data_IF_796224491470
#
_entry.id   IF_796224491470
#
_cell.length_a   1.000
_cell.length_b   1.000
_cell.length_c   1.000
_cell.angle_alpha   90.00
_cell.angle_beta   90.00
_cell.angle_gamma   90.00
#
_symmetry.space_group_name_H-M   'P 1'
#
loop_
_entity.id
_entity.type
_entity.pdbx_description
1 polymer ?
#
# COMPACT_ATOMS: atom_id res chain seq x y z
N UNK A 1 -7.73 52.98 -35.28
CA UNK A 1 -6.86 51.96 -35.95
C UNK A 1 -7.86 51.09 -36.38
N UNK A 2 -7.56 50.77 -37.08
CA UNK A 2 -7.92 49.50 -38.57
C UNK A 2 -7.42 48.32 -37.77
N UNK A 3 -7.69 47.19 -37.19
CA UNK A 3 -7.30 46.33 -36.37
C UNK A 3 -6.63 45.35 -38.06
N UNK A 4 -5.51 45.51 -37.89
CA UNK A 4 -5.34 44.21 -39.12
C UNK A 4 -5.54 43.28 -38.94
N UNK A 5 -6.91 42.72 -39.62
CA UNK A 5 -7.34 40.78 -39.70
C UNK A 5 -6.46 40.07 -40.11
N UNK A 6 -5.28 40.17 -40.47
CA UNK A 6 -4.26 39.30 -40.77
C UNK A 6 -3.10 39.09 -39.24
N UNK A 7 -3.31 40.19 -38.51
CA UNK A 7 -2.27 40.17 -37.18
C UNK A 7 -3.54 39.14 -36.30
N UNK A 8 -4.27 39.38 -36.05
CA UNK A 8 -5.67 38.60 -35.50
C UNK A 8 -5.73 37.04 -35.50
N UNK A 9 -5.63 36.87 -37.26
CA UNK A 9 -6.07 35.58 -37.27
C UNK A 9 -4.94 34.44 -37.22
N UNK A 10 -3.36 34.48 -36.60
CA UNK A 10 -2.50 34.07 -35.87
C UNK A 10 -2.62 33.85 -34.56
N UNK A 11 -2.94 35.41 -34.35
CA UNK A 11 -3.13 34.98 -32.86
C UNK A 11 -3.99 34.09 -32.14
N UNK A 12 -5.73 34.06 -33.20
CA UNK A 12 -6.64 33.41 -32.63
C UNK A 12 -6.16 31.65 -32.65
N UNK A 13 -5.19 31.55 -33.81
CA UNK A 13 -5.25 30.12 -34.53
C UNK A 13 -4.31 29.65 -32.98
N UNK A 14 -3.39 30.56 -32.23
CA UNK A 14 -2.19 30.10 -30.90
C UNK A 14 -3.49 29.82 -29.96
N UNK A 15 -4.47 30.89 -29.82
CA UNK A 15 -5.08 30.85 -28.77
C UNK A 15 -6.07 29.37 -28.66
N UNK A 16 -6.48 29.00 -29.73
CA UNK A 16 -7.27 28.06 -29.91
C UNK A 16 -6.60 26.60 -29.65
N UNK A 17 -5.36 26.67 -30.44
CA UNK A 17 -4.38 25.05 -30.42
C UNK A 17 -4.25 25.20 -28.76
N UNK A 18 -3.82 25.87 -28.26
CA UNK A 18 -3.73 26.39 -26.52
C UNK A 18 -4.52 25.35 -25.97
N UNK A 19 -6.03 26.22 -26.09
CA UNK A 19 -7.10 25.87 -25.00
C UNK A 19 -7.43 24.14 -25.70
N UNK A 20 -6.72 23.64 -26.87
CA UNK A 20 -7.12 22.17 -27.41
C UNK A 20 -6.26 21.70 -26.79
N UNK A 21 -5.10 21.75 -26.54
CA UNK A 21 -4.24 21.08 -25.71
C UNK A 21 -4.91 20.98 -24.32
N UNK A 22 -5.53 21.97 -23.87
CA UNK A 22 -5.61 21.71 -22.12
C UNK A 22 -7.09 21.36 -22.34
N UNK A 23 -7.77 21.06 -23.26
CA UNK A 23 -9.20 20.05 -22.81
C UNK A 23 -8.15 18.32 -23.24
N UNK A 24 -7.73 18.29 -24.05
CA UNK A 24 -6.56 17.09 -24.52
C UNK A 24 -6.13 16.67 -23.00
N UNK A 25 -5.56 17.68 -22.47
CA UNK A 25 -4.88 17.23 -20.73
C UNK A 25 -6.14 17.15 -20.44
N UNK A 26 -6.68 17.64 -20.35
CA UNK A 26 -7.96 17.36 -19.16
C UNK A 26 -8.46 15.78 -19.17
N UNK A 27 -9.10 15.38 -20.71
CA UNK A 27 -9.27 14.36 -20.60
C UNK A 27 -8.58 13.37 -20.47
N UNK A 28 -7.13 13.30 -20.75
CA UNK A 28 -6.05 12.31 -20.65
C UNK A 28 -5.77 12.09 -19.29
N UNK A 29 -5.29 13.16 -18.51
CA UNK A 29 -5.13 13.34 -17.41
C UNK A 29 -4.95 12.10 -16.42
N UNK A 30 -6.43 11.62 -16.37
CA UNK A 30 -6.87 11.01 -15.05
C UNK A 30 -6.96 9.36 -16.05
N UNK A 31 -6.10 8.85 -17.33
CA UNK A 31 -6.42 7.98 -17.70
C UNK A 31 -4.47 7.06 -17.39
N UNK A 32 -3.79 8.51 -18.06
CA UNK A 32 -2.74 8.28 -17.40
C UNK A 32 -2.29 8.26 -15.86
N UNK A 33 -2.58 8.92 -15.20
CA UNK A 33 -2.78 8.61 -13.77
C UNK A 33 -3.33 7.31 -13.40
N UNK A 34 -3.94 6.68 -13.53
CA UNK A 34 -4.55 5.36 -13.48
C UNK A 34 -3.62 4.39 -13.79
N UNK A 35 -3.10 4.42 -14.88
CA UNK A 35 -2.34 3.54 -15.86
C UNK A 35 -0.77 3.93 -14.88
N UNK A 36 -0.42 4.92 -14.87
CA UNK A 36 0.56 4.97 -13.83
C UNK A 36 0.39 4.69 -12.36
N UNK A 37 -0.53 4.80 -12.12
CA UNK A 37 -1.18 4.18 -10.60
C UNK A 37 -0.73 2.90 -10.58
N UNK A 38 -1.45 1.87 -11.92
CA UNK A 38 -1.26 0.58 -11.46
C UNK A 38 -0.37 -0.08 -11.96
N UNK A 39 0.46 0.86 -12.26
CA UNK A 39 1.86 -0.17 -12.45
C UNK A 39 3.25 0.90 -11.48
N UNK A 40 3.10 1.39 -10.87
CA UNK A 40 3.53 1.66 -9.76
C UNK A 40 2.90 2.44 -8.37
N UNK A 41 1.92 1.47 -7.99
CA UNK A 41 1.15 1.95 -6.51
C UNK A 41 2.10 1.24 -5.34
N UNK A 42 2.88 0.17 -5.63
CA UNK A 42 4.06 0.01 -4.71
C UNK A 42 5.08 1.38 -4.39
N UNK A 43 5.64 2.06 -5.16
CA UNK A 43 6.09 3.43 -4.28
C UNK A 43 5.29 4.52 -4.07
N UNK A 44 3.62 4.30 -4.68
CA UNK A 44 3.15 5.10 -4.29
C UNK A 44 2.39 4.96 -2.75
N UNK A 45 2.33 3.88 -2.50
CA UNK A 45 2.15 3.55 -1.57
C UNK A 45 3.77 3.75 0.23
N UNK A 46 4.83 3.29 -0.76
CA UNK A 46 5.05 3.38 0.15
C UNK A 46 5.97 5.03 0.49
N UNK A 47 5.77 6.27 -0.56
CA UNK A 47 5.32 7.41 -0.38
C UNK A 47 4.83 7.70 1.29
N UNK A 48 3.36 6.84 0.94
CA UNK A 48 2.30 7.74 1.95
C UNK A 48 2.62 6.98 3.58
N UNK A 49 3.22 5.98 3.45
CA UNK A 49 4.38 5.64 4.64
C UNK A 49 4.71 5.85 4.91
N UNK A 50 5.79 6.62 4.40
CA UNK A 50 7.38 7.26 4.56
C UNK A 50 6.62 8.44 5.61
N UNK A 51 5.72 9.00 4.64
CA UNK A 51 5.17 10.49 5.13
C UNK A 51 4.67 10.25 6.24
N UNK A 52 3.77 8.96 6.99
CA UNK A 52 3.30 8.82 8.01
C UNK A 52 4.66 8.51 9.05
N UNK A 53 5.32 7.63 8.67
CA UNK A 53 6.87 7.46 10.02
C UNK A 53 6.92 8.34 9.93
N UNK A 54 7.41 9.18 9.21
CA UNK A 54 8.29 10.59 9.52
C UNK A 54 7.22 11.19 10.64
N UNK A 55 6.00 11.65 10.31
CA UNK A 55 5.28 12.67 10.98
C UNK A 55 4.64 11.85 12.68
N UNK A 56 5.24 10.66 12.96
CA UNK A 56 4.97 10.05 13.94
C UNK A 56 6.60 9.80 14.51
N UNK A 57 7.46 9.92 13.73
CA UNK A 57 8.62 9.67 14.50
C UNK A 57 8.81 7.82 14.87
N UNK A 58 8.28 6.91 13.77
CA UNK A 58 8.50 5.60 13.41
C UNK A 58 9.29 5.24 12.96
N UNK A 59 9.91 3.88 13.50
CA UNK A 59 10.84 3.02 12.31
C UNK A 59 10.17 3.11 11.14
N UNK A 60 11.01 2.58 9.85
CA UNK A 60 10.16 2.25 8.80
C UNK A 60 11.67 1.29 8.01
N UNK A 61 11.27 0.25 7.45
CA UNK A 61 12.09 -0.81 6.64
C UNK A 61 11.12 -0.94 5.45
N UNK A 62 11.63 -0.76 4.29
CA UNK A 62 10.87 -1.10 3.04
C UNK A 62 11.52 -2.15 1.83
N UNK A 63 10.78 -3.16 1.62
CA UNK A 63 11.35 -3.90 0.63
C UNK A 63 12.04 -5.21 2.20
N UNK A 64 11.83 -5.62 2.99
CA UNK A 64 12.47 -6.31 3.70
C UNK A 64 12.58 -7.55 3.15
N UNK A 65 13.51 -8.15 2.78
CA UNK A 65 13.31 -9.57 2.66
C UNK A 65 14.42 -10.33 3.47
N UNK A 66 13.86 -11.16 4.10
CA UNK A 66 14.69 -12.19 5.13
C UNK A 66 14.74 -13.47 5.23
N UNK A 67 15.81 -14.28 5.28
CA UNK A 67 15.82 -15.60 5.43
C UNK A 67 16.20 -16.53 6.43
N UNK A 68 15.59 -17.07 7.21
CA UNK A 68 16.01 -18.23 7.93
C UNK A 68 17.43 -18.66 8.07
N UNK A 69 18.02 -19.15 9.25
CA UNK A 69 19.78 -19.49 9.33
C UNK A 69 19.62 -20.97 8.09
N UNK A 70 18.75 -21.45 8.31
CA UNK A 70 18.61 -22.77 7.84
C UNK A 70 18.14 -22.59 6.15
N UNK A 71 17.98 -21.52 5.87
CA UNK A 71 17.79 -21.40 4.49
C UNK A 71 16.05 -21.77 3.88
N UNK A 72 15.27 -22.27 4.55
CA UNK A 72 14.09 -23.05 4.53
C UNK A 72 13.28 -21.88 4.80
N UNK A 73 13.00 -20.60 5.43
CA UNK A 73 11.98 -20.22 5.38
C UNK A 73 12.46 -18.79 5.31
N UNK A 74 11.71 -18.09 3.72
CA UNK A 74 12.26 -17.35 3.34
C UNK A 74 10.81 -16.23 3.11
N UNK A 75 10.72 -14.79 3.57
CA UNK A 75 9.51 -13.54 3.63
C UNK A 75 10.33 -12.65 3.04
N UNK A 76 9.66 -11.88 1.95
CA UNK A 76 9.43 -10.61 1.51
C UNK A 76 8.73 -9.71 1.93
N UNK A 77 8.98 -8.49 2.69
CA UNK A 77 7.47 -7.90 3.10
C UNK A 77 7.57 -6.37 2.61
N UNK A 78 6.55 -6.09 2.13
CA UNK A 78 6.87 -4.87 1.25
C UNK A 78 6.56 -3.40 2.21
N UNK A 79 6.49 -3.32 3.62
CA UNK A 79 7.12 -2.10 4.13
C UNK A 79 6.85 -3.29 5.56
N UNK A 80 7.61 -2.90 7.11
CA UNK A 80 7.53 -2.69 8.10
C UNK A 80 7.80 -1.65 8.89
N UNK A 81 6.29 -1.03 9.65
CA UNK A 81 6.53 -0.37 10.13
C UNK A 81 6.53 -0.21 11.63
N UNK A 82 7.33 0.20 12.33
CA UNK A 82 7.33 -0.08 14.12
C UNK A 82 7.00 1.15 14.52
N UNK A 83 5.63 1.52 15.16
CA UNK A 83 5.47 2.18 15.79
C UNK A 83 5.51 2.23 17.59
N UNK A 84 4.54 2.92 18.45
CA UNK A 84 5.15 2.88 19.62
C UNK A 84 4.75 1.77 20.67
N UNK A 85 3.37 0.91 20.31
CA UNK A 85 2.98 -0.02 20.97
C UNK A 85 2.83 -1.09 19.88
N UNK A 86 2.71 -1.38 18.46
CA UNK A 86 2.77 -2.25 17.39
C UNK A 86 3.87 -2.29 16.63
N UNK A 87 4.56 -3.24 16.01
CA UNK A 87 4.82 -3.56 14.85
C UNK A 87 3.88 -3.90 13.67
N UNK A 88 3.96 -3.58 12.59
CA UNK A 88 2.70 -3.25 11.66
C UNK A 88 3.65 -3.76 10.48
N UNK A 89 2.98 -5.19 10.18
CA UNK A 89 4.03 -5.70 8.63
C UNK A 89 2.41 -5.70 8.04
N UNK A 90 3.22 -4.64 7.04
CA UNK A 90 2.11 -3.79 5.59
C UNK A 90 2.59 -4.66 3.97
N UNK A 91 1.60 -4.98 3.63
CA UNK A 91 1.48 -5.59 2.24
C UNK A 91 0.43 -5.35 1.46
N UNK A 92 1.31 -4.76 0.47
CA UNK A 92 0.68 -4.00 -0.90
C UNK A 92 -0.30 -5.17 -1.85
N UNK A 93 -1.39 -4.18 -2.24
CA UNK A 93 -2.34 -4.68 -2.99
C UNK A 93 -2.75 -3.75 -4.35
N UNK A 94 -3.18 -4.28 -5.37
CA UNK A 94 -3.80 -3.42 -6.30
C UNK A 94 -5.29 -4.61 -6.64
N UNK A 95 -6.15 -3.58 -6.95
CA UNK A 95 -7.12 -4.18 -7.21
C UNK A 95 -8.04 -3.69 -7.89
N UNK A 96 -8.33 -3.35 -9.67
CA UNK A 96 -9.09 -2.21 -10.25
C UNK A 96 -10.34 -2.95 -10.54
N UNK A 97 -11.36 -2.55 -9.57
CA UNK A 97 -12.62 -3.28 -9.29
C UNK A 97 -13.31 -3.47 -7.74
N UNK A 98 -13.69 -4.54 -7.99
CA UNK A 98 -14.77 -4.81 -7.03
C UNK A 98 -14.32 -6.71 -6.08
N UNK A 99 -13.77 -6.44 -4.58
CA UNK A 99 -13.76 -7.76 -3.92
C UNK A 99 -14.56 -7.88 -3.54
N UNK A 100 -15.06 -9.77 -3.75
CA UNK A 100 -15.96 -10.23 -2.88
C UNK A 100 -15.06 -10.87 -1.57
N UNK A 101 -14.61 -10.37 -0.73
CA UNK A 101 -14.13 -11.24 0.19
C UNK A 101 -14.56 -11.20 1.83
N UNK A 102 -14.20 -12.60 2.38
CA UNK A 102 -14.72 -13.41 3.30
C UNK A 102 -13.23 -13.02 3.99
N UNK A 103 -13.19 -13.06 5.28
CA UNK A 103 -12.00 -13.46 6.46
C UNK A 103 -11.52 -14.83 5.72
N UNK A 104 -12.32 -15.78 6.45
CA UNK A 104 -12.47 -17.17 6.42
C UNK A 104 -12.19 -17.73 5.04
N UNK A 105 -13.05 -17.13 3.95
CA UNK A 105 -12.46 -17.62 2.75
C UNK A 105 -11.62 -18.49 2.74
N UNK A 106 -10.71 -19.02 1.68
CA UNK A 106 -9.91 -19.63 1.08
C UNK A 106 -9.37 -18.97 -0.30
N UNK A 107 -10.05 -18.38 -0.46
CA UNK A 107 -10.44 -17.42 -1.94
C UNK A 107 -11.48 -17.02 -1.36
N UNK A 108 -11.32 -15.70 -2.47
CA UNK A 108 -11.82 -14.78 -2.59
C UNK A 108 -12.44 -14.21 -4.09
N UNK A 109 -13.23 -13.38 -4.22
CA UNK A 109 -13.76 -13.39 -5.67
C UNK A 109 -13.73 -11.88 -6.46
N UNK A 110 -13.23 -11.81 -7.24
CA UNK A 110 -12.41 -10.61 -7.50
C UNK A 110 -12.97 -10.28 -8.92
N UNK A 111 -14.17 -8.94 -8.99
CA UNK A 111 -14.42 -8.46 -10.17
C UNK A 111 -13.91 -7.38 -10.75
N UNK A 112 -12.24 -8.20 -11.70
CA UNK A 112 -11.96 -6.48 -12.43
C UNK A 112 -12.57 -6.29 -13.51
N UNK A 113 -12.27 -4.44 -13.57
CA UNK A 113 -13.00 -3.93 -14.24
C UNK A 113 -12.10 -4.19 -15.54
N UNK A 114 -12.44 -4.40 -16.44
CA UNK A 114 -11.97 -4.54 -18.34
C UNK A 114 -12.51 -3.18 -18.68
N UNK A 115 -13.60 -2.68 -18.80
CA UNK A 115 -14.47 -0.96 -19.30
C UNK A 115 -15.25 -0.52 -17.76
N UNK A 116 -16.07 0.65 -18.41
CA UNK A 116 -16.86 1.58 -17.34
C UNK A 116 -18.05 0.33 -16.84
N UNK A 117 -18.29 -0.85 -18.01
CA UNK A 117 -19.73 -1.21 -17.88
C UNK A 117 -19.37 -3.16 -17.80
N UNK A 118 -18.27 -3.58 -18.09
CA UNK A 118 -17.81 -4.65 -17.80
C UNK A 118 -16.50 -5.28 -17.05
N UNK A 119 -16.95 -6.36 -16.20
CA UNK A 119 -16.05 -7.01 -15.39
C UNK A 119 -15.78 -8.13 -15.29
N UNK A 120 -14.38 -9.00 -15.50
CA UNK A 120 -14.25 -9.85 -15.33
C UNK A 120 -14.10 -10.98 -13.84
N UNK A 121 -15.29 -11.84 -13.84
CA UNK A 121 -14.75 -12.35 -12.14
C UNK A 121 -13.79 -13.37 -12.88
N UNK A 122 -12.54 -13.42 -11.72
CA UNK A 122 -11.84 -14.27 -11.47
C UNK A 122 -11.67 -14.87 -9.83
N UNK A 123 -11.48 -15.75 -9.37
CA UNK A 123 -10.82 -16.32 -7.94
C UNK A 123 -9.44 -16.55 -7.94
N UNK A 124 -9.35 -15.73 -6.75
CA UNK A 124 -7.95 -15.22 -6.36
C UNK A 124 -7.96 -15.79 -4.76
N UNK A 125 -6.27 -15.87 -4.45
CA UNK A 125 -6.15 -16.25 -3.18
C UNK A 125 -6.55 -15.48 -2.21
N UNK A 126 -7.15 -15.46 -1.03
CA UNK A 126 -7.48 -15.06 0.28
C UNK A 126 -5.98 -13.94 0.46
N UNK A 127 -5.85 -12.70 0.00
CA UNK A 127 -4.85 -11.79 0.62
C UNK A 127 -4.33 -11.66 1.81
N UNK A 128 -5.37 -11.68 2.57
CA UNK A 128 -5.10 -11.90 4.42
C UNK A 128 -4.36 -13.25 4.74
N UNK A 129 -4.88 -14.24 3.98
CA UNK A 129 -3.69 -15.39 4.50
C UNK A 129 -2.16 -15.05 4.15
N UNK A 130 -2.32 -14.55 2.81
CA UNK A 130 -0.80 -14.44 2.77
C UNK A 130 -0.24 -13.41 2.76
N UNK A 131 -0.71 -12.09 3.99
CA UNK A 131 0.02 -11.34 4.39
C UNK A 131 -0.15 -12.30 6.01
N UNK A 132 -0.91 -12.68 6.28
CA UNK A 132 -0.81 -12.95 7.86
C UNK A 132 0.76 -13.91 7.52
N UNK A 133 0.52 -15.23 6.55
CA UNK A 133 1.66 -15.71 6.67
C UNK A 133 3.20 -15.31 6.88
N UNK A 134 3.01 -13.96 5.81
CA UNK A 134 4.24 -13.24 6.22
C UNK A 134 4.47 -12.78 7.31
N UNK A 135 3.47 -12.36 8.09
CA UNK A 135 3.61 -11.73 9.46
C UNK A 135 4.02 -13.06 10.46
N UNK A 136 4.06 -14.19 10.29
CA UNK A 136 4.37 -15.82 10.96
C UNK A 136 5.43 -15.92 10.70
N UNK A 137 5.65 -15.97 9.23
CA UNK A 137 7.43 -16.03 8.96
C UNK A 137 8.37 -14.99 9.40
N UNK A 138 8.01 -14.00 9.44
CA UNK A 138 8.80 -13.09 10.13
C UNK A 138 8.76 -12.85 11.54
N UNK A 139 7.79 -13.30 12.40
CA UNK A 139 7.85 -13.63 13.94
C UNK A 139 8.95 -15.10 13.69
N UNK A 140 8.60 -16.30 13.23
CA UNK A 140 9.68 -17.50 12.69
C UNK A 140 11.34 -16.61 12.73
N UNK A 141 11.49 -16.21 11.98
CA UNK A 141 12.67 -15.79 11.90
C UNK A 141 13.14 -14.65 12.91
N UNK A 142 12.64 -13.57 13.35
CA UNK A 142 12.99 -12.86 14.46
C UNK A 142 12.59 -13.08 15.75
N UNK A 143 12.30 -13.74 15.96
CA UNK A 143 11.37 -14.14 17.49
C UNK A 143 10.71 -12.93 18.00
N UNK A 144 9.82 -12.49 17.29
CA UNK A 144 9.32 -11.32 17.66
C UNK A 144 7.79 -11.58 18.58
N UNK A 145 8.00 -10.92 19.29
CA UNK A 145 6.09 -11.48 20.30
C UNK A 145 4.96 -11.61 19.14
N UNK A 146 4.28 -12.39 19.05
CA UNK A 146 2.95 -11.89 18.09
C UNK A 146 1.91 -11.22 18.62
N UNK A 147 1.87 -10.83 19.77
CA UNK A 147 0.87 -9.99 20.46
C UNK A 147 1.56 -8.62 19.77
N UNK A 148 2.94 -7.97 19.73
CA UNK A 148 2.94 -6.49 19.39
C UNK A 148 2.89 -6.74 17.44
N UNK A 149 2.27 -7.71 16.77
CA UNK A 149 2.75 -7.73 15.14
C UNK A 149 1.33 -7.19 14.80
N UNK A 150 1.10 -6.50 13.91
CA UNK A 150 -0.31 -6.14 13.24
C UNK A 150 -0.23 -6.41 11.82
N UNK A 151 -1.05 -7.22 11.21
CA UNK A 151 -1.17 -7.65 9.67
C UNK A 151 -1.80 -6.60 8.88
N UNK A 152 -1.32 -5.99 8.35
CA UNK A 152 -2.24 -4.46 7.18
C UNK A 152 -1.49 -5.53 5.88
N UNK A 153 -3.46 -5.66 4.93
CA UNK A 153 -3.13 -5.76 3.47
C UNK A 153 -4.06 -4.57 2.71
N UNK A 154 -2.71 -3.64 2.52
CA UNK A 154 -3.23 -2.09 2.06
C UNK A 154 -3.88 -2.46 0.36
N UNK A 155 -4.94 -1.86 0.16
CA UNK A 155 -5.39 -1.75 -1.35
C UNK A 155 -5.69 -0.75 -1.24
N UNK A 156 -5.98 -0.19 -2.98
CA UNK A 156 -5.68 1.24 -3.76
C UNK A 156 -7.54 1.85 -3.02
N UNK A 157 -7.52 3.28 -2.98
CA UNK A 157 -8.96 3.57 -2.45
C UNK A 157 -9.95 2.95 -3.58
N UNK A 158 -9.98 2.89 -4.74
CA UNK A 158 -10.66 2.67 -5.58
C UNK A 158 -11.34 1.19 -5.80
N UNK A 159 -10.78 0.21 -5.16
CA UNK A 159 -11.01 -0.92 -4.63
C UNK A 159 -12.33 -1.10 -4.12
N UNK A 160 -13.30 -1.53 -3.91
CA UNK A 160 -14.30 -1.81 -3.68
C UNK A 160 -14.46 -3.29 -3.35
N UNK A 161 -15.05 -2.61 -1.60
CA UNK A 161 -14.94 -3.82 -0.59
C UNK A 161 -16.20 -4.38 0.02
N UNK A 162 -16.57 -5.61 -0.37
CA UNK A 162 -17.83 -5.75 0.33
C UNK A 162 -18.45 -5.30 1.79
N UNK A 163 -19.58 -5.00 1.83
CA UNK A 163 -19.87 -4.75 3.50
C UNK A 163 -19.69 -5.84 4.37
N UNK A 164 -20.04 -6.86 3.62
CA UNK A 164 -20.04 -8.15 4.96
C UNK A 164 -18.60 -8.68 5.45
N UNK A 165 -17.38 -7.51 5.00
CA UNK A 165 -15.81 -8.18 5.08
C UNK A 165 -15.91 -7.45 6.87
N UNK A 166 -15.91 -8.67 7.53
CA UNK A 166 -15.96 -8.52 9.14
C UNK A 166 -14.46 -8.73 8.95
N UNK A 167 -13.41 -8.04 9.70
CA UNK A 167 -12.14 -8.30 9.91
C UNK A 167 -12.49 -9.18 11.39
N UNK A 168 -12.60 -10.51 11.51
CA UNK A 168 -12.68 -11.54 12.71
C UNK A 168 -11.98 -11.45 14.15
N UNK A 169 -10.22 -10.57 13.34
CA UNK A 169 -9.49 -11.33 13.67
C UNK A 169 -8.58 -9.54 14.04
N UNK A 170 -8.37 -9.71 15.77
CA UNK A 170 -7.42 -8.04 16.73
C UNK A 170 -6.73 -7.92 15.34
N UNK A 171 -5.71 -8.50 15.10
CA UNK A 171 -4.61 -7.93 14.51
C UNK A 171 -3.89 -8.28 12.86
N UNK A 172 -5.40 -8.41 12.29
CA UNK A 172 -5.39 -8.72 10.63
C UNK A 172 -6.27 -7.83 10.30
N UNK A 173 -6.05 -6.47 8.99
CA UNK A 173 -6.61 -5.63 8.77
C UNK A 173 -6.59 -5.54 7.27
N UNK A 174 -7.80 -5.36 6.30
CA UNK A 174 -7.39 -5.22 5.13
C UNK A 174 -8.27 -3.79 5.15
N UNK A 175 -7.60 -2.91 4.47
CA UNK A 175 -7.75 -1.35 4.35
C UNK A 175 -8.16 -0.66 3.02
N UNK A 176 -8.25 0.39 2.54
CA UNK A 176 -7.69 1.07 1.66
C UNK A 176 -6.70 2.19 2.48
N UNK A 177 -5.47 2.59 1.35
CA UNK A 177 -4.55 3.21 1.80
C UNK A 177 -4.74 5.11 2.19
N UNK A 178 -5.72 5.06 1.31
CA UNK A 178 -6.34 6.28 2.48
C UNK A 178 -6.98 6.57 4.07
N UNK A 179 -6.74 5.00 4.30
CA UNK A 179 -7.61 4.77 5.96
C UNK A 179 -6.08 4.52 6.64
N UNK A 180 -4.89 3.99 5.97
CA UNK A 180 -4.34 3.48 7.17
C UNK A 180 -3.79 4.51 8.61
N UNK A 181 -3.51 6.00 7.94
CA UNK A 181 -3.54 6.32 9.42
C UNK A 181 -4.39 6.80 10.53
N UNK A 182 -5.47 7.10 10.15
CA UNK A 182 -6.94 6.64 10.76
C UNK A 182 -6.22 5.22 11.72
N UNK A 183 -6.23 3.72 10.93
CA UNK A 183 -6.28 2.53 11.51
C UNK A 183 -4.97 3.10 12.75
N UNK A 184 -3.78 3.49 12.17
CA UNK A 184 -2.32 3.58 13.17
C UNK A 184 -2.74 3.69 13.89
N UNK A 185 -3.34 5.16 14.43
CA UNK A 185 -3.70 5.98 15.34
C UNK A 185 -4.64 5.00 16.14
N UNK A 186 -6.07 4.65 15.70
CA UNK A 186 -6.75 3.97 16.37
C UNK A 186 -5.75 2.83 17.35
N UNK A 187 -5.16 2.30 16.30
CA UNK A 187 -4.45 1.05 17.32
C UNK A 187 -3.73 1.48 18.45
N UNK A 188 -2.56 2.98 18.07
CA UNK A 188 -1.37 3.18 18.83
C UNK A 188 -2.53 3.91 20.03
N UNK A 189 -3.58 4.27 20.16
CA UNK A 189 -4.48 4.20 21.27
C UNK A 189 -5.37 3.53 22.12
N UNK A 190 -4.63 2.61 22.03
CA UNK A 190 -5.13 0.86 22.52
C UNK A 190 -4.48 1.21 23.95
N UNK A 191 -5.40 0.54 24.92
CA UNK A 191 -4.41 0.62 26.66
C UNK A 191 -3.39 -0.47 26.67
N UNK A 192 -2.73 -0.54 25.89
CA UNK A 192 -1.37 -1.81 25.97
C UNK A 192 -0.03 -0.59 26.04
N UNK A 193 0.93 -1.46 26.96
CA UNK A 193 2.46 -0.98 27.28
C UNK A 193 2.44 -0.36 25.82
N UNK A 194 3.50 0.31 25.52
CA UNK A 194 4.77 0.76 25.12
C UNK A 194 5.68 -0.13 24.92
N UNK A 195 6.33 -0.15 23.24
CA UNK A 195 7.24 -1.24 23.24
C UNK A 195 8.68 -0.45 23.77
N UNK A 196 9.54 -0.83 24.41
CA UNK A 196 10.87 -0.33 25.20
C UNK A 196 11.49 0.36 23.66
N UNK A 197 11.82 1.31 23.75
CA UNK A 197 12.07 2.15 22.45
C UNK A 197 13.47 1.95 22.66
N UNK A 198 14.65 1.32 23.17
CA UNK A 198 16.03 1.31 23.03
C UNK A 198 15.84 -0.32 22.52
N UNK A 199 15.25 -1.32 23.55
CA UNK A 199 14.86 -2.98 22.93
C UNK A 199 14.46 -2.27 21.29
N UNK A 200 12.93 -1.85 20.78
CA UNK A 200 12.56 -2.02 19.72
C UNK A 200 13.79 -0.88 18.42
N UNK A 201 14.76 -0.50 18.98
CA UNK A 201 15.58 0.04 17.92
C UNK A 201 16.54 -0.46 17.64
N UNK A 202 16.74 -1.66 18.84
CA UNK A 202 17.87 -2.78 18.76
C UNK A 202 17.87 -4.03 18.01
N UNK A 203 16.14 -4.10 18.01
CA UNK A 203 15.44 -5.06 16.98
C UNK A 203 15.12 -4.34 15.33
N UNK A 204 14.75 -3.32 15.73
CA UNK A 204 14.90 -2.24 14.38
C UNK A 204 16.20 -2.73 13.15
N UNK A 205 17.57 -2.28 14.15
CA UNK A 205 18.26 -2.53 13.73
C UNK A 205 18.68 -3.77 13.31
N UNK A 206 18.97 -4.75 13.87
CA UNK A 206 18.71 -6.24 13.88
C UNK A 206 18.54 -6.45 12.63
N UNK A 207 17.25 -6.19 12.73
CA UNK A 207 16.31 -6.67 11.35
C UNK A 207 16.70 -6.32 10.13
N UNK A 208 16.84 -4.99 10.29
CA UNK A 208 17.80 -3.44 9.27
C UNK A 208 19.14 -4.83 8.91
N UNK A 209 20.22 -5.34 9.44
CA UNK A 209 21.30 -6.21 9.21
C UNK A 209 20.97 -7.30 8.39
N UNK A 210 19.71 -7.68 8.93
CA UNK A 210 19.32 -9.28 7.92
C UNK A 210 19.01 -8.93 7.09
N UNK A 211 18.43 -8.33 6.02
CA UNK A 211 18.11 -7.92 5.06
C UNK A 211 18.56 -7.77 3.66
N UNK A 212 18.30 -8.70 3.36
CA UNK A 212 18.73 -9.92 1.97
C UNK A 212 19.38 -8.21 0.77
N UNK A 213 18.09 -7.52 0.99
CA UNK A 213 18.04 -6.69 -0.11
C UNK A 213 18.85 -5.27 -0.29
N UNK A 214 19.68 -4.93 1.22
CA UNK A 214 20.80 -4.28 1.36
C UNK A 214 21.71 -4.70 1.03
N UNK A 215 21.98 -5.65 0.92
CA UNK A 215 23.45 -6.57 0.28
C UNK A 215 23.81 -6.33 -1.12
N UNK A 216 22.54 -6.30 -2.05
CA UNK A 216 22.18 -6.06 -3.39
C UNK A 216 22.33 -4.73 -4.06
N UNK A 217 22.35 -3.46 -3.12
CA UNK A 217 22.10 -2.07 -3.42
C UNK A 217 23.50 -1.47 -3.17
N UNK A 218 24.81 -1.66 -4.07
CA UNK A 218 25.58 -1.27 -3.87
C UNK A 218 26.03 -0.76 -5.43
#
# INVERSE_FOLDING_TARGET
MPTDFGTLFPLFIIVLSLLLIVVLFIIFYPLIKKSYFKKHFDNVYGRQIYKLSNKQDYYLINRLALESDDKITHVDIDHLLCGDKYIYVITDAYFDGALNAKANDRSWIYYERKNRKEYYKRKIENQIFVSENKTKRLMEITNLDSSLLISILLVNNNCQINEDFVLNKDNSFLIPIGKLNKLIHNLEKRNVGNINQVELKNAVNDIAHLNLNRKHGK
#
